data_IF_024866932966
#
_entry.id   IF_024866932966
#
_cell.length_a   1.000
_cell.length_b   1.000
_cell.length_c   1.000
_cell.angle_alpha   90.00
_cell.angle_beta   90.00
_cell.angle_gamma   90.00
#
_symmetry.space_group_name_H-M   'P 1'
#
loop_
_entity.id
_entity.type
_entity.pdbx_description
1 polymer ?
#
# COMPACT_ATOMS: atom_id res chain seq x y z
N UNK A 1 -47.38 1.95 49.14
CA UNK A 1 -46.63 0.83 48.58
C UNK A 1 -46.85 1.02 46.81
N UNK A 2 -45.67 1.37 46.43
CA UNK A 2 -45.19 1.25 44.62
C UNK A 2 -44.83 0.16 44.20
N UNK A 3 -46.26 -0.11 43.03
CA UNK A 3 -46.54 -1.33 42.39
C UNK A 3 -45.22 -1.41 40.78
N UNK A 4 -44.12 -1.94 41.04
CA UNK A 4 -43.45 -2.14 40.32
C UNK A 4 -44.07 -3.01 38.49
N UNK A 5 -43.75 -2.32 37.39
CA UNK A 5 -43.93 -3.18 36.19
C UNK A 5 -43.00 -3.55 35.94
N UNK A 6 -43.30 -5.48 35.53
CA UNK A 6 -41.93 -6.15 34.91
C UNK A 6 -42.27 -5.87 33.46
N UNK A 7 -41.42 -4.84 33.24
CA UNK A 7 -41.25 -4.77 31.40
C UNK A 7 -40.57 -6.20 30.74
N UNK A 8 -41.29 -6.88 29.63
CA UNK A 8 -40.57 -7.61 29.30
C UNK A 8 -39.92 -7.27 27.99
N UNK A 9 -38.63 -7.04 27.62
CA UNK A 9 -37.87 -6.42 26.63
C UNK A 9 -37.82 -7.81 25.74
N UNK A 10 -38.62 -7.74 24.70
CA UNK A 10 -37.93 -9.15 23.83
C UNK A 10 -36.62 -8.70 23.12
N UNK A 11 -35.69 -9.01 23.01
CA UNK A 11 -34.90 -8.81 21.85
C UNK A 11 -34.83 -9.94 21.38
N UNK A 12 -35.75 -9.23 20.17
CA UNK A 12 -35.23 -10.19 18.85
C UNK A 12 -33.51 -10.29 17.64
N UNK A 13 -33.46 -11.16 18.11
CA UNK A 13 -31.98 -11.12 17.95
C UNK A 13 -32.05 -11.37 16.42
N UNK A 14 -31.27 -10.44 15.62
CA UNK A 14 -30.66 -10.51 13.95
C UNK A 14 -29.41 -11.08 14.09
N UNK A 15 -29.27 -12.45 13.12
CA UNK A 15 -28.19 -13.03 13.06
C UNK A 15 -28.17 -12.56 11.70
N UNK A 16 -26.72 -11.29 11.79
CA UNK A 16 -25.96 -10.96 10.37
C UNK A 16 -24.85 -12.24 10.18
N UNK A 17 -25.19 -12.77 9.71
CA UNK A 17 -23.77 -14.25 9.09
C UNK A 17 -22.78 -13.08 7.99
N UNK A 18 -22.45 -12.52 8.34
CA UNK A 18 -21.08 -11.88 7.88
C UNK A 18 -20.34 -12.74 7.31
N UNK A 19 -19.67 -13.10 5.79
CA UNK A 19 -18.92 -14.28 5.83
C UNK A 19 -17.46 -13.13 6.10
N UNK A 20 -16.52 -13.79 6.64
CA UNK A 20 -15.53 -13.74 7.17
C UNK A 20 -14.60 -14.07 6.31
N UNK A 21 -14.10 -13.31 4.74
CA UNK A 21 -13.53 -14.04 4.53
C UNK A 21 -11.79 -13.97 5.33
N UNK A 22 -11.11 -14.86 4.83
CA UNK A 22 -9.73 -14.72 5.91
C UNK A 22 -8.51 -14.33 4.72
N UNK A 23 -8.25 -13.18 5.24
CA UNK A 23 -6.98 -12.48 4.31
C UNK A 23 -5.84 -13.37 4.35
N UNK A 24 -5.47 -14.48 3.42
CA UNK A 24 -4.43 -14.74 3.86
C UNK A 24 -2.78 -13.51 3.40
N UNK A 25 -1.98 -13.58 4.86
CA UNK A 25 -0.47 -12.71 4.23
C UNK A 25 0.01 -13.51 3.41
N UNK A 26 0.70 -12.38 3.03
CA UNK A 26 2.02 -12.74 2.15
C UNK A 26 2.59 -13.55 2.50
N UNK A 27 3.22 -15.13 2.10
CA UNK A 27 4.27 -16.35 3.09
C UNK A 27 5.30 -15.28 3.18
N UNK A 28 5.66 -14.85 4.28
CA UNK A 28 6.72 -13.82 4.50
C UNK A 28 7.65 -14.47 6.35
N UNK A 29 8.48 -14.67 5.59
CA UNK A 29 9.16 -13.96 4.45
C UNK A 29 9.19 -14.54 3.30
N UNK A 30 9.82 -13.59 2.11
CA UNK A 30 9.95 -14.39 0.75
C UNK A 30 10.96 -15.48 0.80
N UNK A 31 10.87 -16.48 -0.53
CA UNK A 31 11.87 -17.32 -0.45
C UNK A 31 13.65 -16.06 -0.98
N UNK A 32 14.06 -16.45 -0.74
CA UNK A 32 15.61 -15.44 -1.12
C UNK A 32 15.83 -16.07 -2.38
N UNK A 33 15.42 -16.04 -3.02
CA UNK A 33 15.43 -16.19 -4.92
C UNK A 33 15.49 -15.02 -5.51
N UNK A 34 16.46 -14.68 -6.13
CA UNK A 34 16.27 -13.27 -7.56
C UNK A 34 15.75 -13.67 -8.88
N UNK A 35 14.50 -13.48 -9.23
CA UNK A 35 14.22 -13.49 -10.61
C UNK A 35 14.27 -12.49 -11.52
N UNK A 36 14.33 -11.46 -11.64
CA UNK A 36 14.74 -9.90 -12.21
C UNK A 36 14.51 -9.07 -11.37
N UNK A 37 15.42 -7.95 -11.77
CA UNK A 37 15.57 -6.61 -11.26
C UNK A 37 15.40 -5.44 -12.22
N UNK A 38 14.32 -4.45 -11.81
CA UNK A 38 14.24 -3.96 -12.43
C UNK A 38 14.94 -2.23 -12.38
N UNK A 39 15.46 -1.33 -13.36
CA UNK A 39 16.30 -0.19 -12.56
C UNK A 39 15.58 0.57 -13.43
N UNK A 40 14.94 2.03 -12.61
CA UNK A 40 14.26 3.09 -13.73
C UNK A 40 14.64 4.50 -13.25
N UNK A 41 14.22 5.25 -14.23
CA UNK A 41 15.11 6.89 -14.35
C UNK A 41 14.13 7.36 -15.29
N UNK A 42 13.95 8.67 -14.74
CA UNK A 42 13.32 9.56 -15.47
C UNK A 42 13.91 10.40 -16.54
N UNK A 43 13.36 10.11 -17.93
CA UNK A 43 14.35 10.96 -18.83
C UNK A 43 13.50 12.58 -18.76
N UNK A 44 12.37 12.47 -19.21
CA UNK A 44 11.81 13.76 -18.68
C UNK A 44 10.30 14.28 -18.02
N UNK A 45 10.34 15.22 -16.79
CA UNK A 45 9.55 15.35 -16.16
C UNK A 45 8.54 16.60 -16.49
N UNK A 46 7.43 16.90 -17.05
CA UNK A 46 6.44 17.59 -17.13
C UNK A 46 5.33 17.70 -16.63
N UNK A 47 4.93 18.67 -15.70
CA UNK A 47 3.71 19.24 -15.13
C UNK A 47 2.81 18.93 -16.01
N UNK A 48 1.12 18.59 -16.00
CA UNK A 48 -0.04 18.60 -16.23
C UNK A 48 -0.26 20.23 -16.57
N UNK A 49 -0.34 21.10 -15.87
CA UNK A 49 0.15 22.31 -15.10
C UNK A 49 0.72 22.89 -14.63
N UNK A 50 2.25 23.46 -15.74
CA UNK A 50 3.00 23.88 -14.77
C UNK A 50 3.09 25.17 -14.15
N UNK A 51 3.36 24.69 -12.54
CA UNK A 51 3.73 26.27 -11.66
C UNK A 51 5.25 26.57 -11.60
N UNK A 52 5.57 27.97 -11.87
CA UNK A 52 7.42 27.96 -12.09
C UNK A 52 8.14 27.59 -10.25
N UNK A 53 6.95 27.50 -9.00
CA UNK A 53 7.65 27.42 -7.81
C UNK A 53 7.80 25.61 -8.07
N UNK A 54 7.25 24.83 -9.05
CA UNK A 54 7.71 23.39 -8.86
C UNK A 54 8.63 22.97 -9.81
N UNK A 55 9.40 22.00 -9.24
CA UNK A 55 10.40 21.03 -9.90
C UNK A 55 10.31 20.97 -11.21
N UNK A 56 10.35 20.75 -12.50
CA UNK A 56 9.94 20.28 -13.47
C UNK A 56 11.55 18.69 -13.77
N UNK A 57 11.94 18.67 -12.66
CA UNK A 57 13.37 17.76 -12.91
C UNK A 57 13.36 16.73 -11.99
N UNK A 58 12.13 16.08 -11.87
CA UNK A 58 12.50 14.78 -11.05
C UNK A 58 13.69 14.22 -10.33
N UNK A 59 14.09 14.15 -11.23
CA UNK A 59 15.82 13.07 -11.41
C UNK A 59 15.31 11.76 -10.57
N UNK A 60 14.28 10.91 -11.16
CA UNK A 60 14.48 9.72 -10.76
C UNK A 60 15.13 8.57 -10.56
N UNK A 61 15.65 8.27 -9.69
CA UNK A 61 16.46 6.74 -9.86
C UNK A 61 16.14 5.82 -8.81
N UNK A 62 15.62 4.70 -9.23
CA UNK A 62 15.07 3.26 -8.62
C UNK A 62 15.36 1.96 -8.84
N UNK A 63 15.12 1.39 -8.11
CA UNK A 63 15.81 -0.18 -7.68
C UNK A 63 14.68 -0.99 -7.44
N UNK A 64 14.21 -2.36 -7.96
CA UNK A 64 13.23 -3.29 -7.70
C UNK A 64 13.95 -4.43 -7.85
N UNK A 65 13.41 -4.87 -6.59
CA UNK A 65 13.82 -6.68 -6.65
C UNK A 65 13.07 -7.45 -7.06
N UNK A 66 12.51 -8.74 -7.67
CA UNK A 66 11.28 -9.26 -7.55
C UNK A 66 11.91 -10.77 -7.74
N UNK A 67 11.12 -11.90 -6.80
CA UNK A 67 11.21 -12.99 -6.56
C UNK A 67 9.81 -13.97 -7.86
N UNK A 68 10.41 -15.32 -7.96
CA UNK A 68 9.46 -16.15 -8.54
C UNK A 68 7.86 -15.98 -7.92
N UNK A 69 7.81 -15.86 -6.17
CA UNK A 69 6.68 -16.12 -5.84
C UNK A 69 5.99 -14.21 -5.68
N UNK A 70 6.54 -13.54 -7.04
CA UNK A 70 5.90 -12.41 -7.28
C UNK A 70 5.82 -11.74 -6.29
N UNK A 71 6.81 -11.78 -5.06
CA UNK A 71 7.10 -10.89 -3.79
C UNK A 71 8.07 -9.35 -4.93
N UNK A 72 7.56 -8.27 -4.11
CA UNK A 72 8.94 -7.56 -4.86
C UNK A 72 9.29 -6.58 -3.45
N UNK A 73 10.68 -5.62 -3.51
CA UNK A 73 10.84 -4.74 -2.98
C UNK A 73 11.51 -3.88 -3.64
N UNK A 74 11.72 -2.33 -3.11
CA UNK A 74 12.63 -1.44 -4.10
C UNK A 74 12.47 -0.47 -2.99
N UNK A 75 13.43 0.66 -3.63
CA UNK A 75 13.96 1.68 -3.08
C UNK A 75 14.08 2.96 -4.64
N UNK A 76 13.50 4.09 -4.27
CA UNK A 76 13.94 5.35 -4.88
C UNK A 76 14.28 6.56 -4.25
N UNK A 77 14.82 7.33 -5.39
CA UNK A 77 15.44 8.82 -4.89
C UNK A 77 14.80 9.53 -5.67
N UNK A 78 14.26 10.45 -5.63
CA UNK A 78 14.00 11.59 -6.19
C UNK A 78 13.95 13.07 -5.96
N UNK A 79 13.65 14.36 -6.72
CA UNK A 79 13.51 15.20 -5.89
C UNK A 79 12.02 15.17 -6.21
N UNK A 80 10.97 16.27 -5.39
CA UNK A 80 9.94 16.38 -5.06
C UNK A 80 9.26 17.68 -5.75
N UNK A 81 7.95 17.65 -5.44
CA UNK A 81 7.41 18.97 -6.41
C UNK A 81 8.09 20.81 -5.86
N UNK A 82 8.90 20.36 -4.50
CA UNK A 82 9.54 21.53 -4.57
C UNK A 82 11.15 21.25 -4.54
N UNK A 83 11.71 21.13 -5.41
CA UNK A 83 13.14 19.68 -5.38
C UNK A 83 14.38 19.71 -4.18
N UNK A 84 13.20 19.06 -3.59
CA UNK A 84 13.88 18.37 -2.05
C UNK A 84 13.94 16.93 -2.26
N UNK A 85 15.30 16.42 -2.39
CA UNK A 85 15.30 15.04 -2.37
C UNK A 85 14.70 14.39 -1.01
N UNK A 86 13.96 13.11 -2.14
CA UNK A 86 13.12 12.19 -1.29
C UNK A 86 13.53 10.83 -1.37
N UNK A 87 13.27 9.91 -0.18
CA UNK A 87 13.40 8.77 -0.23
C UNK A 87 12.07 7.61 -0.63
N UNK A 88 12.27 6.84 -1.14
CA UNK A 88 10.87 5.64 -0.93
C UNK A 88 11.38 4.72 -0.81
N UNK A 89 10.70 4.15 -0.57
CA UNK A 89 10.62 2.14 0.14
C UNK A 89 9.42 1.45 0.09
N UNK A 90 9.61 0.15 -0.83
CA UNK A 90 8.49 -0.24 -0.70
C UNK A 90 8.74 -1.65 -0.42
N UNK A 91 7.61 -2.98 -0.76
CA UNK A 91 7.73 -3.56 -0.11
C UNK A 91 6.41 -4.51 -0.24
N UNK A 92 5.87 -5.33 -1.35
CA UNK A 92 4.68 -6.08 -1.77
C UNK A 92 4.74 -7.66 -1.58
N UNK A 93 3.61 -8.62 -1.69
CA UNK A 93 3.48 -9.85 -2.24
C UNK A 93 2.10 -9.87 -2.31
N UNK A 94 1.91 -10.53 -3.54
CA UNK A 94 0.36 -11.09 -3.43
C UNK A 94 0.30 -12.15 -4.11
N UNK A 95 -0.69 -12.99 -2.92
CA UNK A 95 -0.82 -14.26 -2.33
C UNK A 95 -1.75 -14.90 -3.66
N UNK A 96 -1.59 -15.93 -4.22
CA UNK A 96 -1.66 -16.97 -5.54
C UNK A 96 -3.21 -17.59 -5.07
#
# INVERSE_FOLDING_TARGET
>A
MPRYYQWAGGIAGIWLSTTVSAFSLPDWPPSLELDHTLVQTSLLTRHFDPDPDHTNQQKLASIELHNPDRWLAGAAWFKNSFDQPTWYFWVSGLNG
#
